data_IF_050631111663
#
_entry.id   IF_050631111663
#
_cell.length_a   1.000
_cell.length_b   1.000
_cell.length_c   1.000
_cell.angle_alpha   90.00
_cell.angle_beta   90.00
_cell.angle_gamma   90.00
#
_symmetry.space_group_name_H-M   'P 1'
#
loop_
_entity.id
_entity.type
_entity.pdbx_description
1 polymer ?
#
# COMPACT_ATOMS: atom_id res chain seq x y z
N UNK A 1 26.15 -49.17 72.68
CA UNK A 1 26.19 -47.64 72.92
C UNK A 1 27.00 -46.99 71.45
N UNK A 2 27.11 -47.41 70.17
CA UNK A 2 26.56 -45.50 69.75
C UNK A 2 26.41 -45.09 68.81
N UNK A 3 25.46 -44.21 68.64
CA UNK A 3 24.07 -44.50 67.39
C UNK A 3 23.43 -42.81 67.47
N UNK A 4 23.68 -41.80 68.58
CA UNK A 4 22.82 -40.54 68.89
C UNK A 4 23.31 -39.55 67.82
N UNK A 5 24.69 -39.38 67.88
CA UNK A 5 25.82 -38.46 68.20
C UNK A 5 25.41 -38.25 66.42
N UNK A 6 25.33 -38.88 65.32
CA UNK A 6 25.24 -38.10 64.07
C UNK A 6 23.96 -37.87 63.18
N UNK A 7 22.97 -37.96 64.15
CA UNK A 7 21.55 -37.86 63.44
C UNK A 7 21.65 -36.17 64.18
N UNK A 8 21.99 -35.52 65.20
CA UNK A 8 21.84 -34.57 65.37
C UNK A 8 22.55 -33.37 64.65
N UNK A 9 23.46 -34.31 64.18
CA UNK A 9 24.44 -33.08 63.10
C UNK A 9 23.86 -33.19 62.03
N UNK A 10 23.32 -34.10 61.20
CA UNK A 10 22.79 -34.14 60.09
C UNK A 10 21.45 -32.99 59.95
N UNK A 11 20.69 -32.93 61.22
CA UNK A 11 19.83 -32.20 60.84
C UNK A 11 20.43 -31.15 61.92
N UNK A 12 21.46 -30.22 61.70
CA UNK A 12 21.39 -28.82 61.98
C UNK A 12 22.59 -28.59 60.76
N UNK A 13 23.02 -29.51 59.86
CA UNK A 13 23.41 -29.80 58.58
C UNK A 13 22.70 -28.67 57.78
N UNK A 14 21.59 -29.74 57.62
CA UNK A 14 20.58 -29.35 56.76
C UNK A 14 19.33 -28.00 57.67
N UNK A 15 19.53 -27.55 58.14
CA UNK A 15 19.06 -26.50 58.79
C UNK A 15 19.88 -25.06 58.38
N UNK A 16 21.47 -25.33 59.03
CA UNK A 16 21.94 -24.49 58.62
C UNK A 16 22.00 -23.69 57.04
N UNK A 17 21.73 -24.97 56.16
CA UNK A 17 21.79 -24.85 54.88
C UNK A 17 20.20 -23.84 54.36
N UNK A 18 19.55 -24.62 54.79
CA UNK A 18 18.36 -23.91 54.24
C UNK A 18 18.25 -22.53 55.10
N UNK A 19 18.46 -21.70 55.61
CA UNK A 19 19.00 -20.63 56.31
C UNK A 19 19.48 -19.59 55.84
N UNK A 20 20.63 -20.38 54.98
CA UNK A 20 21.73 -19.61 54.31
C UNK A 20 21.25 -19.56 52.62
N UNK A 21 20.53 -20.69 52.01
CA UNK A 21 19.35 -20.83 51.05
C UNK A 21 18.84 -19.80 51.26
N UNK A 22 17.88 -19.29 52.00
CA UNK A 22 16.69 -18.30 52.48
C UNK A 22 17.63 -16.96 52.59
N UNK A 23 18.46 -16.67 53.15
CA UNK A 23 19.30 -16.10 52.44
C UNK A 23 19.98 -14.88 51.70
N UNK A 24 20.25 -16.26 51.21
CA UNK A 24 20.82 -15.96 49.09
C UNK A 24 19.83 -15.32 48.59
N UNK A 25 18.85 -16.26 48.97
CA UNK A 25 17.72 -15.80 47.76
C UNK A 25 16.76 -14.60 48.24
N UNK A 26 16.86 -14.24 49.61
CA UNK A 26 16.72 -12.89 50.04
C UNK A 26 17.87 -11.77 49.62
N UNK A 27 18.86 -11.75 49.37
CA UNK A 27 19.69 -11.64 48.90
C UNK A 27 20.23 -10.88 47.10
N UNK A 28 19.62 -11.92 46.50
CA UNK A 28 19.27 -12.09 45.21
C UNK A 28 18.07 -11.69 44.74
N UNK A 29 16.74 -11.35 45.41
CA UNK A 29 15.79 -11.10 45.76
C UNK A 29 16.32 -9.32 45.75
N UNK A 30 16.67 -8.99 46.54
CA UNK A 30 17.29 -7.48 46.88
C UNK A 30 17.96 -7.19 45.52
N UNK A 31 18.95 -8.08 44.85
CA UNK A 31 19.80 -7.42 44.04
C UNK A 31 19.24 -7.76 42.47
N UNK A 32 18.18 -8.40 42.62
CA UNK A 32 16.63 -7.97 41.19
C UNK A 32 16.22 -6.74 41.38
N UNK A 33 15.74 -6.74 42.64
CA UNK A 33 14.99 -5.32 43.08
C UNK A 33 16.11 -3.81 42.38
N UNK A 34 16.92 -4.03 42.93
CA UNK A 34 17.87 -2.93 42.50
C UNK A 34 18.59 -2.84 40.73
N UNK A 35 18.24 -3.80 40.33
CA UNK A 35 18.46 -3.59 38.76
C UNK A 35 17.29 -3.47 38.13
N UNK A 36 16.00 -3.66 38.44
CA UNK A 36 15.01 -3.38 37.97
C UNK A 36 13.80 -2.28 38.64
N UNK A 37 14.16 -1.20 38.94
CA UNK A 37 13.45 -0.23 39.05
C UNK A 37 13.96 1.17 38.68
N UNK A 38 13.46 1.28 37.24
CA UNK A 38 13.00 2.76 36.52
C UNK A 38 11.34 2.98 37.61
N UNK A 39 12.08 3.58 38.78
CA UNK A 39 10.88 4.51 39.38
C UNK A 39 9.79 5.19 38.53
N UNK A 40 9.22 4.53 38.31
CA UNK A 40 7.50 4.81 37.57
C UNK A 40 7.03 5.61 39.10
N UNK A 41 7.59 6.77 39.54
CA UNK A 41 6.76 7.64 40.34
C UNK A 41 5.40 8.17 39.75
N UNK A 42 4.34 7.55 40.37
CA UNK A 42 3.14 8.25 39.54
C UNK A 42 2.32 9.81 39.73
N UNK A 43 3.15 9.98 38.88
CA UNK A 43 2.46 11.64 38.56
C UNK A 43 1.37 11.14 37.77
N UNK A 44 0.71 11.45 38.37
CA UNK A 44 -0.84 12.21 37.81
C UNK A 44 -0.53 13.02 36.94
N UNK A 45 -0.89 12.43 35.57
CA UNK A 45 -0.88 13.22 34.16
C UNK A 45 -1.40 14.55 34.57
N UNK A 46 -1.10 15.70 33.89
CA UNK A 46 -1.66 16.59 33.12
C UNK A 46 -1.68 16.36 31.78
N UNK A 47 -3.11 16.67 31.63
CA UNK A 47 -3.34 16.49 30.23
C UNK A 47 -2.41 16.94 29.12
N UNK A 48 -1.63 16.47 28.65
CA UNK A 48 -0.16 16.94 27.78
C UNK A 48 -0.51 16.19 25.94
N UNK A 49 -1.23 16.83 25.46
CA UNK A 49 -1.34 16.52 24.01
C UNK A 49 0.10 16.36 23.44
N UNK A 50 0.17 14.94 23.14
CA UNK A 50 1.12 14.89 22.19
C UNK A 50 1.00 15.30 21.13
N UNK A 51 2.23 16.56 21.05
CA UNK A 51 1.71 17.51 19.45
C UNK A 51 1.92 16.92 18.68
N UNK A 52 1.51 16.82 17.87
CA UNK A 52 1.59 16.03 16.06
C UNK A 52 2.98 16.27 15.90
N UNK A 53 3.75 17.35 15.90
CA UNK A 53 5.05 17.74 16.15
C UNK A 53 6.13 16.80 16.42
N UNK A 54 5.65 16.00 17.77
CA UNK A 54 6.81 15.00 18.84
C UNK A 54 6.14 13.79 17.95
N UNK A 55 4.99 13.02 17.16
CA UNK A 55 5.14 12.07 16.65
C UNK A 55 5.43 12.43 15.53
N UNK A 56 5.92 13.34 14.52
CA UNK A 56 6.70 13.26 13.46
C UNK A 56 8.08 13.30 13.33
N UNK A 57 8.28 13.83 14.35
CA UNK A 57 9.91 13.72 15.59
C UNK A 57 10.00 12.08 15.12
N UNK A 58 8.98 11.35 16.13
CA UNK A 58 9.09 10.04 15.91
C UNK A 58 9.11 9.22 15.00
N UNK A 59 8.69 9.98 14.12
CA UNK A 59 8.63 8.96 12.81
C UNK A 59 9.83 8.96 11.86
N UNK A 60 10.49 10.43 11.88
CA UNK A 60 11.28 10.87 11.11
C UNK A 60 12.68 10.07 11.79
N UNK A 61 12.76 9.81 12.93
CA UNK A 61 13.70 8.84 13.73
C UNK A 61 14.20 7.11 13.52
N UNK A 62 12.35 6.94 13.07
CA UNK A 62 12.42 5.84 12.98
C UNK A 62 12.41 5.64 11.02
N UNK A 63 12.26 6.30 10.29
CA UNK A 63 12.75 6.50 8.96
C UNK A 63 14.45 6.67 8.86
N UNK A 64 14.78 7.65 9.65
CA UNK A 64 16.72 7.46 9.80
C UNK A 64 17.01 5.78 10.26
N UNK A 65 16.42 5.37 11.05
CA UNK A 65 16.34 4.11 11.21
C UNK A 65 16.64 3.46 10.35
N UNK A 66 15.44 3.32 9.90
CA UNK A 66 15.11 1.89 8.93
C UNK A 66 16.34 2.61 7.60
N UNK A 67 16.58 3.41 7.43
CA UNK A 67 17.48 3.85 6.42
C UNK A 67 19.39 2.93 6.96
N UNK A 68 19.34 3.32 8.03
CA UNK A 68 20.70 2.87 8.68
C UNK A 68 20.39 1.72 8.72
N UNK A 69 19.33 0.85 8.79
CA UNK A 69 19.68 -0.39 8.67
C UNK A 69 19.49 -1.09 7.30
N UNK A 70 18.52 -0.72 6.63
CA UNK A 70 18.78 -1.09 5.02
C UNK A 70 20.89 -0.94 4.94
N UNK A 71 20.95 0.01 4.71
CA UNK A 71 22.67 0.46 4.57
C UNK A 71 23.55 -0.89 5.39
N UNK A 72 23.23 -1.21 6.88
CA UNK A 72 23.70 -2.21 7.29
C UNK A 72 23.55 -3.64 7.01
N UNK A 73 22.42 -3.81 5.78
CA UNK A 73 22.01 -5.21 5.29
C UNK A 73 22.98 -5.26 4.26
N UNK A 74 23.18 -4.10 3.17
CA UNK A 74 23.80 -4.05 1.87
C UNK A 74 24.99 -4.05 2.12
N UNK A 75 26.29 -3.62 3.39
CA UNK A 75 27.31 -3.88 3.71
C UNK A 75 27.62 -5.05 4.19
N UNK A 76 26.25 -5.95 4.91
CA UNK A 76 26.58 -7.08 5.06
C UNK A 76 26.65 -8.05 4.04
N UNK A 77 25.95 -7.60 2.79
CA UNK A 77 25.60 -8.62 1.86
C UNK A 77 26.96 -8.35 0.96
N UNK A 78 27.01 -6.91 1.06
CA UNK A 78 28.67 -7.19 -0.06
C UNK A 78 29.51 -7.95 0.35
N UNK A 79 29.65 -7.72 1.97
CA UNK A 79 30.58 -8.40 2.84
C UNK A 79 30.78 -10.11 2.73
N UNK A 80 29.61 -10.88 2.58
CA UNK A 80 29.36 -12.21 2.20
C UNK A 80 29.57 -12.45 0.84
N UNK A 81 29.34 -11.45 -0.16
CA UNK A 81 29.72 -11.72 -2.00
C UNK A 81 31.07 -11.63 -1.67
N UNK A 82 32.19 -10.65 -0.97
CA UNK A 82 33.33 -10.39 -0.58
C UNK A 82 34.52 -11.62 -0.41
N UNK A 83 33.23 -12.29 1.14
CA UNK A 83 33.32 -13.88 0.91
C UNK A 83 33.19 -15.14 0.58
N UNK A 84 32.76 -14.86 -0.51
CA UNK A 84 32.43 -15.89 -0.97
C UNK A 84 33.21 -15.49 -2.10
N UNK A 85 33.60 -14.50 -2.60
CA UNK A 85 34.41 -13.65 -4.02
C UNK A 85 36.26 -14.79 -3.56
N UNK A 86 36.31 -14.28 -2.00
CA UNK A 86 37.57 -14.52 -1.50
C UNK A 86 38.00 -15.77 -1.00
N UNK A 87 37.11 -16.55 -0.74
CA UNK A 87 37.12 -18.25 -0.94
C UNK A 87 37.48 -18.98 -1.84
N UNK A 88 36.55 -18.63 -2.84
CA UNK A 88 37.01 -18.89 -4.83
C UNK A 88 38.10 -18.82 -5.22
N UNK A 89 39.19 -17.82 -4.35
CA UNK A 89 40.65 -17.92 -4.92
C UNK A 89 41.56 -18.39 -4.61
N UNK A 90 41.24 -19.47 -3.84
CA UNK A 90 42.34 -20.53 -3.29
C UNK A 90 41.93 -22.05 -3.55
N UNK A 91 41.71 -22.52 -4.51
CA UNK A 91 41.92 -23.84 -4.98
C UNK A 91 42.09 -24.06 -6.59
N UNK A 92 43.41 -23.13 -7.53
CA UNK A 92 43.67 -24.18 -8.72
C UNK A 92 44.08 -25.90 -8.57
N UNK A 93 43.59 -26.94 -8.36
CA UNK A 93 44.12 -27.51 -9.54
C UNK A 93 42.78 -28.69 -9.81
N UNK A 94 43.57 -29.07 -11.38
CA UNK A 94 42.78 -30.09 -12.49
C UNK A 94 42.55 -31.14 -11.41
N UNK A 95 41.42 -31.82 -11.61
CA UNK A 95 41.51 -33.35 -12.23
C UNK A 95 40.64 -33.61 -12.93
N UNK A 96 40.07 -33.93 -13.92
CA UNK A 96 39.62 -34.77 -15.34
C UNK A 96 40.01 -35.91 -14.50
N UNK A 97 38.94 -37.15 -14.11
CA UNK A 97 38.69 -38.18 -14.48
C UNK A 97 37.35 -39.13 -14.06
N UNK A 98 36.27 -38.99 -15.15
CA UNK A 98 35.16 -40.35 -15.39
C UNK A 98 35.83 -41.66 -14.12
N UNK A 99 34.71 -41.98 -13.09
CA UNK A 99 33.94 -43.11 -13.23
C UNK A 99 32.65 -43.19 -12.43
N UNK A 100 31.76 -43.44 -12.88
CA UNK A 100 30.55 -44.10 -11.94
C UNK A 100 30.55 -44.26 -10.70
N UNK A 101 29.33 -43.58 -9.85
CA UNK A 101 28.42 -44.63 -9.11
C UNK A 101 26.86 -43.97 -8.96
N UNK A 102 26.02 -44.94 -9.21
CA UNK A 102 24.81 -44.21 -9.30
C UNK A 102 24.04 -43.49 -7.99
N UNK A 103 23.77 -42.50 -8.40
CA UNK A 103 21.87 -42.32 -8.09
C UNK A 103 21.04 -40.40 -8.58
N UNK A 104 20.59 -40.96 -9.64
CA UNK A 104 19.52 -40.16 -9.86
C UNK A 104 19.67 -38.25 -9.80
N UNK A 105 19.84 -37.82 -11.02
CA UNK A 105 19.15 -36.30 -11.35
C UNK A 105 19.48 -36.15 -12.79
N UNK A 106 18.64 -36.83 -13.72
CA UNK A 106 18.79 -36.61 -14.89
C UNK A 106 17.01 -35.58 -15.12
N UNK A 107 17.25 -34.23 -14.90
CA UNK A 107 16.49 -33.11 -15.80
C UNK A 107 17.44 -31.79 -15.80
N UNK A 108 18.51 -31.70 -16.50
CA UNK A 108 18.72 -30.61 -16.36
C UNK A 108 20.11 -29.96 -17.52
N UNK A 109 19.89 -31.25 -18.25
CA UNK A 109 20.56 -30.50 -19.66
C UNK A 109 19.86 -30.69 -20.94
N UNK A 110 18.43 -31.13 -20.91
CA UNK A 110 17.62 -31.06 -21.66
C UNK A 110 16.36 -29.72 -21.84
N UNK A 111 16.59 -29.16 -20.02
CA UNK A 111 15.85 -27.96 -20.06
C UNK A 111 16.72 -26.71 -20.76
N UNK A 112 17.50 -26.97 -20.86
CA UNK A 112 18.17 -25.42 -21.42
C UNK A 112 18.44 -26.18 -22.70
N UNK A 113 18.35 -26.98 -23.57
CA UNK A 113 18.26 -27.12 -25.03
C UNK A 113 16.47 -26.55 -25.75
N UNK A 114 15.65 -26.58 -24.74
CA UNK A 114 14.76 -26.62 -25.12
C UNK A 114 14.29 -25.57 -24.99
N UNK A 115 14.65 -24.80 -24.23
CA UNK A 115 14.54 -22.89 -23.61
C UNK A 115 15.63 -22.51 -24.94
N UNK A 116 16.60 -22.83 -25.38
CA UNK A 116 17.44 -22.65 -26.61
C UNK A 116 16.83 -22.49 -27.69
N UNK A 117 15.87 -23.35 -28.16
CA UNK A 117 15.01 -23.58 -29.68
C UNK A 117 14.13 -23.07 -29.04
N UNK A 118 13.20 -22.81 -27.99
CA UNK A 118 12.15 -21.94 -27.77
C UNK A 118 12.51 -20.11 -28.22
N UNK A 119 13.60 -19.78 -27.52
CA UNK A 119 13.82 -18.51 -27.81
C UNK A 119 13.93 -18.06 -29.06
N UNK A 120 14.83 -18.99 -29.55
CA UNK A 120 14.75 -18.91 -31.08
C UNK A 120 13.77 -18.75 -31.83
N UNK A 121 12.40 -19.93 -31.54
CA UNK A 121 11.60 -19.66 -32.07
C UNK A 121 10.98 -18.42 -31.95
N UNK A 122 10.86 -17.86 -30.84
CA UNK A 122 10.36 -16.68 -30.05
C UNK A 122 10.72 -15.26 -31.22
N UNK A 123 12.15 -15.21 -31.32
CA UNK A 123 12.89 -14.45 -32.07
C UNK A 123 12.48 -14.64 -33.73
N UNK A 124 12.55 -16.10 -34.37
CA UNK A 124 12.16 -16.11 -35.20
C UNK A 124 10.82 -15.18 -35.52
N UNK A 125 9.71 -15.41 -34.73
CA UNK A 125 8.26 -14.66 -34.99
C UNK A 125 8.55 -13.44 -34.51
N UNK A 126 9.43 -12.59 -33.66
CA UNK A 126 9.27 -11.46 -33.85
C UNK A 126 10.01 -10.94 -35.02
N UNK A 127 10.85 -11.52 -35.69
CA UNK A 127 11.73 -11.09 -36.88
C UNK A 127 10.30 -11.05 -38.03
N UNK A 128 9.54 -12.14 -38.16
CA UNK A 128 8.62 -12.23 -38.85
C UNK A 128 7.44 -10.77 -38.62
N UNK A 129 6.82 -10.82 -37.37
CA UNK A 129 6.00 -9.77 -37.16
C UNK A 129 6.61 -8.44 -37.19
N UNK A 130 7.76 -8.22 -37.66
CA UNK A 130 9.26 -6.86 -37.54
C UNK A 130 8.55 -6.69 -39.35
N UNK A 131 8.81 -7.60 -39.88
CA UNK A 131 8.50 -7.52 -41.22
C UNK A 131 7.07 -7.65 -42.03
N UNK A 132 6.38 -7.92 -41.14
CA UNK A 132 4.86 -8.23 -41.65
C UNK A 132 4.66 -6.27 -41.06
N UNK A 133 4.85 -5.84 -40.05
CA UNK A 133 4.96 -4.44 -39.44
C UNK A 133 5.53 -3.27 -40.69
N UNK A 134 6.89 -3.88 -40.53
CA UNK A 134 7.17 -2.48 -41.92
C UNK A 134 6.51 -2.62 -43.09
N UNK A 135 6.25 -3.79 -43.88
CA UNK A 135 5.46 -3.90 -45.30
C UNK A 135 4.01 -3.52 -44.43
N UNK A 136 2.97 -3.16 -43.38
CA UNK A 136 2.04 -2.51 -43.56
C UNK A 136 2.27 -1.12 -43.47
N UNK A 137 3.14 -0.49 -42.58
CA UNK A 137 3.39 0.71 -42.45
C UNK A 137 3.93 1.18 -43.87
N UNK A 138 4.58 0.55 -44.79
CA UNK A 138 5.12 1.06 -46.14
C UNK A 138 3.72 1.21 -46.91
N UNK A 139 2.74 0.26 -46.95
CA UNK A 139 1.38 0.22 -47.42
C UNK A 139 0.64 1.33 -47.24
N UNK A 140 0.71 1.54 -46.12
CA UNK A 140 -0.28 2.88 -45.48
C UNK A 140 0.69 3.86 -46.14
N UNK A 141 2.09 4.04 -45.64
CA UNK A 141 2.47 5.76 -45.94
C UNK A 141 2.26 5.73 -47.76
N UNK A 142 2.13 4.80 -48.60
CA UNK A 142 1.62 4.60 -50.09
C UNK A 142 0.02 5.31 -50.66
N UNK A 143 -0.17 5.22 -49.56
CA UNK A 143 -1.88 5.53 -49.61
C UNK A 143 -1.74 6.62 -48.81
N UNK A 144 -1.04 7.52 -47.84
CA UNK A 144 -1.26 8.37 -47.74
C UNK A 144 -0.95 9.38 -48.39
N UNK A 145 0.51 9.29 -49.07
CA UNK A 145 1.40 9.51 -50.23
C UNK A 145 0.34 9.83 -51.34
N UNK A 146 -0.60 8.66 -51.54
CA UNK A 146 -1.54 8.74 -52.34
C UNK A 146 -2.78 9.94 -52.65
N UNK A 147 -3.20 9.55 -50.65
CA UNK A 147 -4.11 10.43 -50.92
C UNK A 147 -4.03 12.13 -50.78
N UNK A 148 -2.61 12.38 -50.12
CA UNK A 148 -2.02 13.77 -50.46
C UNK A 148 -2.04 14.09 -52.24
N UNK A 149 -1.41 13.05 -52.79
CA UNK A 149 -1.82 13.79 -54.06
C UNK A 149 -2.90 14.15 -54.60
N UNK A 150 -4.02 13.38 -54.45
CA UNK A 150 -5.28 13.30 -54.76
C UNK A 150 -6.13 14.40 -54.22
N UNK A 151 -5.66 15.06 -53.23
CA UNK A 151 -6.01 16.47 -52.67
C UNK A 151 -5.39 17.52 -53.32
N UNK A 152 -6.03 18.17 -54.21
CA UNK A 152 -6.26 19.46 -54.76
C UNK A 152 -5.48 20.83 -53.56
N UNK A 153 -5.13 21.66 -53.49
CA UNK A 153 -4.43 22.82 -52.79
C UNK A 153 -5.75 23.33 -51.74
N UNK A 154 -6.21 22.71 -50.71
CA UNK A 154 -7.70 23.04 -50.20
C UNK A 154 -7.76 25.29 -49.90
N UNK A 155 -6.44 25.67 -50.24
CA UNK A 155 -6.05 27.04 -50.49
C UNK A 155 -7.65 27.28 -51.14
N UNK A 156 -7.90 26.53 -52.35
CA UNK A 156 -8.65 27.16 -53.45
C UNK A 156 -10.43 27.11 -52.63
N UNK A 157 -10.54 26.44 -51.67
CA UNK A 157 -11.90 26.17 -51.41
C UNK A 157 -12.69 26.69 -50.52
N UNK A 158 -13.77 27.23 -50.86
CA UNK A 158 -14.85 27.50 -50.08
C UNK A 158 -14.85 28.08 -48.57
N UNK A 159 -14.72 28.98 -47.78
CA UNK A 159 -14.32 28.99 -46.32
C UNK A 159 -15.67 28.19 -46.01
N UNK A 160 -16.60 28.09 -46.34
CA UNK A 160 -17.73 27.03 -45.35
C UNK A 160 -17.67 25.67 -45.59
N UNK A 161 -16.77 25.73 -46.66
CA UNK A 161 -16.70 23.80 -47.02
C UNK A 161 -15.06 23.58 -45.82
N UNK A 162 -14.26 24.12 -45.64
CA UNK A 162 -12.87 24.25 -45.16
C UNK A 162 -13.48 24.19 -43.67
N UNK A 163 -14.63 24.82 -43.18
CA UNK A 163 -15.22 24.55 -41.70
C UNK A 163 -15.46 23.64 -41.34
N UNK A 164 -16.66 22.76 -42.35
CA UNK A 164 -17.23 21.94 -42.43
C UNK A 164 -16.15 20.81 -42.62
N UNK A 165 -15.24 20.64 -43.23
CA UNK A 165 -14.11 19.66 -43.38
C UNK A 165 -13.23 19.21 -42.31
N UNK A 166 -12.84 20.24 -41.38
CA UNK A 166 -11.82 20.94 -39.90
C UNK A 166 -13.15 20.08 -39.28
N UNK A 167 -14.70 20.63 -38.98
CA UNK A 167 -15.10 19.90 -37.79
C UNK A 167 -14.93 18.77 -37.82
N UNK A 168 -15.25 17.95 -39.29
CA UNK A 168 -15.41 16.59 -39.51
C UNK A 168 -14.59 15.95 -39.10
N UNK A 169 -12.99 16.27 -39.66
CA UNK A 169 -11.50 15.55 -38.97
C UNK A 169 -11.56 15.71 -37.53
N UNK A 170 -11.88 17.24 -36.83
CA UNK A 170 -11.74 16.89 -35.91
C UNK A 170 -13.17 16.26 -34.74
N UNK A 171 -14.38 15.79 -35.08
CA UNK A 171 -15.32 14.52 -35.12
C UNK A 171 -14.30 13.50 -34.97
N UNK A 172 -13.90 12.64 -36.28
CA UNK A 172 -13.22 11.61 -36.51
C UNK A 172 -12.04 11.47 -35.61
N UNK A 173 -10.91 12.37 -34.84
CA UNK A 173 -10.18 12.25 -34.29
C UNK A 173 -10.45 12.67 -33.26
N UNK A 174 -11.97 12.94 -32.81
CA UNK A 174 -11.73 12.71 -31.12
C UNK A 174 -12.22 12.10 -30.82
N UNK A 175 -13.18 11.16 -32.34
CA UNK A 175 -13.96 9.22 -31.78
C UNK A 175 -12.72 8.41 -31.92
N UNK A 176 -11.77 8.77 -32.86
CA UNK A 176 -10.51 7.87 -32.97
C UNK A 176 -9.90 7.59 -31.39
N UNK A 177 -9.65 8.94 -30.72
CA UNK A 177 -8.87 9.56 -29.11
C UNK A 177 -10.28 8.52 -28.51
N UNK A 178 -11.15 8.57 -28.73
CA UNK A 178 -11.92 7.81 -27.38
C UNK A 178 -12.07 6.86 -27.72
N UNK A 179 -11.92 5.86 -28.77
CA UNK A 179 -11.59 4.30 -29.20
C UNK A 179 -10.07 3.93 -28.93
N UNK A 180 -9.51 4.89 -28.77
CA UNK A 180 -7.76 4.37 -28.61
C UNK A 180 -8.07 4.37 -26.88
N UNK A 181 -8.31 5.26 -26.21
CA UNK A 181 -8.80 5.67 -24.96
C UNK A 181 -9.41 4.37 -24.42
N UNK A 182 -10.57 4.18 -24.87
CA UNK A 182 -11.43 2.84 -24.59
C UNK A 182 -10.40 1.68 -24.77
N UNK A 183 -9.78 1.33 -25.49
CA UNK A 183 -8.80 0.18 -25.74
C UNK A 183 -7.80 0.17 -25.07
N UNK A 184 -7.06 1.28 -24.62
CA UNK A 184 -6.09 1.34 -23.06
C UNK A 184 -6.34 0.55 -22.35
N UNK A 185 -7.83 1.35 -21.89
CA UNK A 185 -8.87 1.23 -20.34
C UNK A 185 -9.44 -0.57 -20.21
N UNK A 186 -9.60 -0.76 -21.80
CA UNK A 186 -9.89 -2.59 -21.72
C UNK A 186 -8.87 -3.59 -21.52
N UNK A 187 -7.76 -2.91 -21.98
CA UNK A 187 -6.35 -3.65 -21.56
C UNK A 187 -5.90 -3.75 -20.30
N UNK A 188 -6.28 -2.98 -19.37
CA UNK A 188 -6.12 -3.07 -17.91
C UNK A 188 -7.63 -3.62 -16.79
N UNK A 189 -8.43 -3.81 -18.03
CA UNK A 189 -9.57 -4.55 -17.11
C UNK A 189 -9.46 -6.05 -17.98
N UNK A 190 -8.84 -6.58 -19.03
CA UNK A 190 -9.09 -7.92 -19.74
C UNK A 190 -7.87 -8.81 -19.27
N UNK A 191 -6.80 -8.58 -18.10
CA UNK A 191 -5.63 -8.76 -18.00
C UNK A 191 -6.38 -10.62 -16.80
N UNK A 192 -7.50 -10.78 -16.79
CA UNK A 192 -7.59 -11.88 -15.24
C UNK A 192 -8.97 -12.85 -16.54
N UNK A 193 -8.77 -13.80 -17.41
CA UNK A 193 -8.95 -14.67 -17.64
C UNK A 193 -8.62 -15.93 -18.70
N UNK A 194 -7.19 -16.39 -18.85
CA UNK A 194 -6.90 -17.77 -18.79
C UNK A 194 -6.04 -18.01 -18.61
N UNK A 195 -5.13 -18.95 -17.86
CA UNK A 195 -3.57 -19.37 -17.56
C UNK A 195 -3.79 -19.77 -16.08
N UNK A 196 -3.91 -20.55 -15.65
CA UNK A 196 -3.13 -20.83 -14.11
C UNK A 196 -1.69 -21.23 -14.86
N UNK A 197 -1.22 -20.98 -13.82
CA UNK A 197 0.40 -20.34 -13.84
C UNK A 197 0.46 -19.63 -12.68
N UNK A 198 0.79 -20.69 -11.51
CA UNK A 198 1.69 -20.35 -10.02
C UNK A 198 2.70 -19.18 -10.77
N UNK A 199 2.43 -17.74 -10.05
CA UNK A 199 2.97 -16.60 -9.96
C UNK A 199 3.44 -16.42 -8.44
N UNK A 200 4.72 -17.43 -8.35
CA UNK A 200 5.87 -17.30 -7.28
C UNK A 200 6.02 -15.78 -7.15
N UNK A 201 5.54 -15.42 -6.04
CA UNK A 201 5.81 -13.65 -5.80
C UNK A 201 7.60 -13.70 -5.12
N UNK A 202 7.93 -13.32 -6.27
CA UNK A 202 9.58 -12.87 -6.73
C UNK A 202 9.53 -11.41 -5.96
N UNK A 203 9.65 -10.99 -4.72
CA UNK A 203 10.31 -9.45 -3.94
C UNK A 203 11.27 -8.95 -5.41
N UNK A 204 11.56 -9.43 -6.38
CA UNK A 204 12.46 -8.29 -7.54
C UNK A 204 11.32 -7.92 -8.72
N UNK A 205 10.36 -7.89 -8.88
CA UNK A 205 9.33 -7.48 -9.49
C UNK A 205 8.99 -5.59 -8.68
N UNK A 206 8.66 -5.87 -7.73
CA UNK A 206 8.27 -4.83 -7.35
C UNK A 206 9.40 -3.67 -7.63
N UNK A 207 10.57 -4.29 -7.47
CA UNK A 207 11.77 -2.80 -7.28
C UNK A 207 12.13 -2.40 -9.00
N UNK A 208 11.72 -3.42 -9.87
CA UNK A 208 11.61 -3.31 -11.22
C UNK A 208 10.98 -2.22 -11.87
N UNK A 209 9.37 -2.21 -11.44
CA UNK A 209 7.99 -1.33 -11.53
C UNK A 209 8.48 -0.21 -10.91
N UNK A 210 9.17 -0.08 -9.47
CA UNK A 210 9.71 1.20 -8.79
C UNK A 210 10.60 1.72 -9.87
N UNK A 211 11.22 1.42 -10.32
CA UNK A 211 12.59 2.00 -10.90
C UNK A 211 11.85 2.75 -12.34
N UNK A 212 11.16 1.76 -12.73
CA UNK A 212 10.49 2.29 -14.06
C UNK A 212 9.13 3.55 -13.87
N UNK A 213 8.77 3.63 -12.65
CA UNK A 213 7.78 4.54 -12.23
C UNK A 213 9.04 5.74 -12.04
N UNK A 214 9.99 5.96 -11.42
CA UNK A 214 10.94 6.87 -11.20
C UNK A 214 11.10 7.37 -13.03
N UNK A 215 11.79 6.49 -13.65
CA UNK A 215 12.29 6.66 -15.08
C UNK A 215 11.02 7.63 -15.48
N UNK A 216 9.80 7.07 -15.45
CA UNK A 216 8.63 7.93 -16.33
C UNK A 216 8.54 8.97 -15.61
N UNK A 217 9.05 9.19 -13.73
CA UNK A 217 8.50 10.55 -13.59
C UNK A 217 9.87 11.28 -13.67
N UNK A 218 10.79 10.91 -13.92
CA UNK A 218 11.88 11.99 -14.53
C UNK A 218 11.57 12.37 -15.68
N UNK A 219 11.56 11.52 -16.66
CA UNK A 219 10.63 11.82 -18.24
C UNK A 219 9.89 13.04 -18.10
N UNK A 220 8.56 12.81 -17.48
CA UNK A 220 7.84 13.42 -17.02
C UNK A 220 8.46 15.11 -16.53
N UNK A 221 8.77 15.32 -15.58
CA UNK A 221 9.59 15.84 -15.24
C UNK A 221 10.15 17.20 -16.08
N UNK A 222 11.32 16.67 -16.60
CA UNK A 222 12.00 17.68 -17.81
C UNK A 222 11.13 17.59 -18.84
N UNK A 223 9.95 16.70 -19.34
CA UNK A 223 8.78 17.53 -20.24
C UNK A 223 8.40 18.78 -19.53
N UNK A 224 8.12 19.09 -17.96
CA UNK A 224 7.40 19.94 -17.44
C UNK A 224 8.22 20.79 -18.03
N UNK A 225 9.69 21.03 -17.91
CA UNK A 225 10.64 22.15 -17.52
C UNK A 225 10.90 22.82 -18.97
N UNK A 226 10.90 21.81 -20.04
CA UNK A 226 10.77 22.19 -21.14
C UNK A 226 9.44 22.64 -21.78
N UNK A 227 8.66 22.57 -20.97
CA UNK A 227 7.17 22.53 -21.39
C UNK A 227 7.55 24.47 -20.54
N UNK A 228 8.08 24.73 -19.19
CA UNK A 228 7.62 25.47 -18.56
C UNK A 228 8.55 26.84 -19.52
N UNK A 229 9.74 26.38 -20.09
CA UNK A 229 10.99 27.04 -20.83
C UNK A 229 10.24 27.46 -21.97
N UNK A 230 9.78 26.80 -22.89
CA UNK A 230 9.37 27.31 -23.90
C UNK A 230 7.87 28.36 -23.43
N UNK A 231 7.33 27.92 -22.83
CA UNK A 231 6.18 29.43 -22.12
C UNK A 231 7.17 30.86 -21.75
N UNK A 232 8.28 30.15 -21.59
CA UNK A 232 9.00 31.67 -20.82
C UNK A 232 9.92 32.39 -21.85
N UNK A 233 9.92 31.55 -22.46
CA UNK A 233 10.75 32.11 -24.33
C UNK A 233 9.30 32.77 -24.73
N UNK A 234 8.28 32.39 -24.61
CA UNK A 234 7.02 33.30 -25.46
C UNK A 234 6.61 34.06 -24.43
N UNK A 235 6.80 34.46 -23.49
CA UNK A 235 6.32 35.50 -22.41
C UNK A 235 8.06 36.66 -22.41
N UNK A 236 8.59 36.29 -23.20
CA UNK A 236 10.22 37.37 -23.12
C UNK A 236 8.92 38.75 -24.00
N UNK A 237 8.85 39.77 -23.85
CA UNK A 237 8.40 40.92 -24.38
C UNK A 237 9.88 41.08 -25.83
N UNK A 238 9.11 40.94 -26.97
CA UNK A 238 10.04 41.09 -28.45
C UNK A 238 10.54 42.70 -28.25
N UNK A 239 12.01 42.45 -28.10
CA UNK A 239 12.56 43.50 -28.55
C UNK A 239 11.97 44.17 -29.54
N UNK A 240 11.55 45.36 -29.12
CA UNK A 240 11.38 46.74 -30.28
C UNK A 240 12.47 46.75 -31.25
N UNK A 241 12.45 46.50 -32.39
CA UNK A 241 13.44 46.84 -33.47
C UNK A 241 12.76 48.05 -34.07
N UNK A 242 13.72 48.91 -33.76
CA UNK A 242 13.71 50.34 -33.92
C UNK A 242 13.79 50.06 -35.93
N UNK A 243 12.88 50.64 -36.78
CA UNK A 243 12.66 50.78 -37.92
C UNK A 243 12.24 52.32 -37.95
N UNK A 244 13.22 53.02 -38.13
CA UNK A 244 12.84 54.26 -39.11
C UNK A 244 12.89 54.22 -40.12
N UNK A 245 11.26 54.66 -40.51
CA UNK A 245 10.92 55.10 -42.19
C UNK A 245 10.25 56.23 -42.12
N UNK A 246 10.82 57.49 -42.43
CA UNK A 246 10.55 58.13 -42.56
C UNK A 246 9.71 58.01 -43.97
N UNK A 247 8.32 58.75 -44.09
CA UNK A 247 7.34 59.24 -45.48
C UNK A 247 6.41 60.17 -44.56
N UNK A 248 5.84 61.32 -45.49
CA UNK A 248 5.38 62.38 -45.48
C UNK A 248 3.96 62.03 -45.43
N UNK A 249 3.18 62.61 -44.59
CA UNK A 249 1.83 63.59 -44.88
C UNK A 249 0.83 63.35 -46.11
N UNK A 250 -0.42 63.28 -45.40
CA UNK A 250 -1.55 63.78 -46.62
C UNK A 250 -2.73 63.54 -45.71
N UNK A 251 -3.45 64.29 -44.94
CA UNK A 251 -4.83 63.98 -44.95
C UNK A 251 -5.58 65.31 -46.07
N UNK A 252 -6.81 65.55 -46.16
CA UNK A 252 -8.04 64.50 -45.21
C UNK A 252 -9.19 64.25 -47.00
N UNK A 253 -10.03 63.19 -46.31
CA UNK A 253 -11.50 63.24 -46.91
C UNK A 253 -12.33 62.61 -45.84
N UNK A 254 -13.70 62.86 -45.40
CA UNK A 254 -14.63 62.88 -44.52
C UNK A 254 -15.28 61.30 -45.11
N UNK A 255 -15.59 60.46 -44.15
CA UNK A 255 -16.96 60.21 -44.18
C UNK A 255 -17.35 59.70 -42.59
N UNK A 256 -18.44 60.11 -42.34
CA UNK A 256 -19.08 59.68 -40.86
C UNK A 256 -19.79 58.17 -41.15
N UNK A 257 -19.07 57.19 -40.77
CA UNK A 257 -19.91 56.36 -39.73
C UNK A 257 -19.98 56.20 -38.17
N UNK A 258 -21.29 56.18 -37.86
CA UNK A 258 -21.74 56.45 -36.62
C UNK A 258 -21.48 54.58 -36.41
N UNK A 259 -20.51 54.62 -35.75
CA UNK A 259 -20.30 53.56 -35.18
C UNK A 259 -20.78 53.18 -33.77
N UNK A 260 -22.16 52.65 -33.28
CA UNK A 260 -22.27 52.72 -32.51
C UNK A 260 -21.46 51.58 -31.44
N UNK A 261 -20.60 52.94 -30.60
CA UNK A 261 -19.90 52.14 -29.08
C UNK A 261 -20.88 51.26 -28.89
N UNK A 262 -20.32 49.38 -28.82
CA UNK A 262 -20.88 48.25 -28.06
C UNK A 262 -20.07 49.02 -26.28
N UNK A 263 -21.00 49.71 -25.87
CA UNK A 263 -21.49 49.21 -24.06
C UNK A 263 -20.35 48.89 -23.61
N UNK A 264 -19.30 49.76 -22.84
CA UNK A 264 -18.75 48.93 -21.91
C UNK A 264 -19.14 48.25 -20.81
N UNK A 265 -20.42 47.69 -21.21
CA UNK A 265 -20.90 46.24 -20.03
C UNK A 265 -20.38 44.95 -20.96
N UNK A 266 -20.59 44.93 -22.32
CA UNK A 266 -19.55 43.70 -23.04
C UNK A 266 -17.94 43.66 -22.29
N UNK A 267 -17.84 44.67 -21.90
CA UNK A 267 -15.99 44.65 -21.76
C UNK A 267 -16.28 44.44 -20.15
N UNK A 268 -17.03 44.48 -19.20
CA UNK A 268 -17.07 44.43 -17.79
C UNK A 268 -17.22 43.03 -17.52
N UNK A 269 -18.25 42.30 -18.51
CA UNK A 269 -18.97 40.65 -18.69
C UNK A 269 -18.34 40.48 -18.95
N UNK A 270 -16.68 40.37 -19.92
CA UNK A 270 -15.79 39.64 -20.25
C UNK A 270 -14.58 39.67 -19.65
N UNK A 271 -14.41 41.15 -18.93
CA UNK A 271 -13.17 41.08 -17.56
C UNK A 271 -13.50 40.64 -16.40
N UNK A 272 -14.96 40.49 -15.91
CA UNK A 272 -14.81 40.34 -14.34
C UNK A 272 -15.69 39.47 -14.19
N UNK A 273 -17.34 39.37 -14.94
CA UNK A 273 -17.94 37.96 -14.92
C UNK A 273 -17.49 36.84 -15.48
N UNK A 274 -17.15 36.77 -16.45
CA UNK A 274 -16.42 35.72 -17.28
C UNK A 274 -15.47 34.68 -16.15
N UNK A 275 -14.17 35.17 -15.87
CA UNK A 275 -13.14 34.70 -15.37
C UNK A 275 -13.86 34.29 -13.83
N UNK A 276 -14.87 35.40 -13.51
CA UNK A 276 -15.57 34.77 -12.04
C UNK A 276 -16.32 33.32 -12.16
N UNK A 277 -17.04 33.26 -13.22
CA UNK A 277 -17.98 32.11 -13.63
C UNK A 277 -16.94 30.97 -14.03
N UNK A 278 -15.79 30.88 -14.15
CA UNK A 278 -15.08 30.01 -14.72
C UNK A 278 -14.57 29.82 -13.26
N UNK A 279 -13.84 30.53 -12.46
CA UNK A 279 -13.82 29.95 -11.16
C UNK A 279 -14.36 29.60 -10.23
N UNK A 280 -15.65 29.58 -10.07
CA UNK A 280 -16.91 29.29 -9.94
C UNK A 280 -17.10 27.64 -10.25
N UNK A 281 -17.05 27.59 -11.61
CA UNK A 281 -17.51 26.13 -12.54
C UNK A 281 -16.51 25.52 -12.57
N UNK A 282 -15.02 25.43 -11.96
CA UNK A 282 -13.54 25.08 -12.00
C UNK A 282 -13.71 24.43 -10.12
N UNK A 283 -14.36 25.59 -8.86
CA UNK A 283 -14.40 24.79 -7.84
C UNK A 283 -15.44 23.77 -7.61
N UNK A 284 -16.47 24.16 -8.65
CA UNK A 284 -17.86 23.12 -8.51
C UNK A 284 -16.92 22.03 -8.88
N UNK A 285 -16.25 21.69 -10.56
CA UNK A 285 -15.80 20.57 -10.73
C UNK A 285 -15.06 19.58 -9.97
N UNK A 286 -13.79 20.65 -9.16
CA UNK A 286 -12.81 20.23 -8.01
C UNK A 286 -13.95 19.65 -6.59
N UNK A 287 -14.74 20.40 -6.32
CA UNK A 287 -16.07 19.55 -5.26
C UNK A 287 -16.56 18.29 -5.94
N UNK A 288 -16.78 18.34 -7.04
CA UNK A 288 -18.23 17.25 -7.24
C UNK A 288 -16.78 16.58 -7.64
N UNK A 289 -15.57 16.25 -7.87
CA UNK A 289 -14.17 15.61 -8.01
C UNK A 289 -14.13 14.90 -6.74
N UNK A 290 -13.81 15.56 -5.68
CA UNK A 290 -13.48 15.36 -4.58
C UNK A 290 -14.73 14.67 -3.70
N UNK A 291 -16.28 14.38 -3.72
CA UNK A 291 -17.13 13.88 -3.46
C UNK A 291 -17.31 12.86 -4.15
N UNK A 292 -16.99 12.39 -5.62
CA UNK A 292 -16.81 10.99 -6.23
C UNK A 292 -15.60 10.73 -5.64
N UNK A 293 -14.18 11.15 -5.49
CA UNK A 293 -13.36 10.27 -4.63
C UNK A 293 -13.26 9.72 -3.29
N UNK A 294 -14.31 10.71 -2.44
CA UNK A 294 -14.65 10.41 -1.28
C UNK A 294 -15.91 9.44 -1.43
N UNK A 295 -16.47 9.44 -2.37
CA UNK A 295 -17.41 8.31 -2.44
C UNK A 295 -16.56 6.71 -3.05
N UNK A 296 -15.88 6.18 -3.43
CA UNK A 296 -14.61 5.88 -3.98
C UNK A 296 -14.40 5.23 -3.21
N UNK A 297 -13.58 6.03 -1.94
CA UNK A 297 -13.20 5.43 -0.97
C UNK A 297 -14.04 4.97 0.32
N UNK A 298 -15.21 5.97 0.50
CA UNK A 298 -15.93 5.16 0.96
C UNK A 298 -16.88 3.13 0.34
N UNK A 299 -17.12 3.32 -0.26
CA UNK A 299 -17.38 2.04 -1.11
C UNK A 299 -16.14 1.43 -1.37
N UNK A 300 -15.01 1.49 -1.48
CA UNK A 300 -14.21 0.83 -1.35
C UNK A 300 -13.25 -0.02 0.47
N UNK A 301 -13.68 1.15 1.35
CA UNK A 301 -13.50 0.78 2.91
C UNK A 301 -14.70 -0.28 3.33
N UNK A 302 -15.66 -0.24 2.60
CA UNK A 302 -16.94 -0.72 2.91
C UNK A 302 -16.42 -2.11 2.69
N UNK A 303 -16.26 -2.21 1.16
CA UNK A 303 -16.25 -3.51 0.50
C UNK A 303 -15.02 -4.34 1.27
N UNK A 304 -14.05 -3.68 1.75
CA UNK A 304 -12.72 -4.37 2.55
C UNK A 304 -13.16 -5.16 3.97
N UNK A 305 -14.31 -4.24 4.75
CA UNK A 305 -14.61 -4.42 5.89
C UNK A 305 -15.51 -5.87 5.88
N UNK A 306 -16.68 -5.67 4.76
CA UNK A 306 -17.62 -6.70 4.17
C UNK A 306 -16.68 -8.35 4.05
N UNK A 307 -15.57 -7.89 3.48
CA UNK A 307 -14.41 -8.72 3.20
C UNK A 307 -13.75 -9.79 4.77
N UNK A 308 -13.50 -8.53 5.18
CA UNK A 308 -13.00 -8.87 6.80
C UNK A 308 -13.93 -9.21 7.30
N UNK A 309 -15.30 -8.87 7.45
CA UNK A 309 -16.19 -9.96 8.01
C UNK A 309 -16.24 -10.82 7.61
N UNK A 310 -16.27 -11.60 6.83
CA UNK A 310 -16.50 -13.18 5.97
C UNK A 310 -15.60 -13.63 6.01
N UNK A 311 -14.00 -13.44 6.48
CA UNK A 311 -13.36 -13.85 6.85
C UNK A 311 -13.33 -14.38 8.19
N UNK A 312 -13.30 -13.13 9.08
CA UNK A 312 -13.85 -13.25 10.79
C UNK A 312 -14.16 -14.45 11.77
N UNK A 313 -12.97 -15.18 11.98
CA UNK A 313 -13.07 -15.97 12.83
C UNK A 313 -14.12 -15.73 13.86
N UNK A 314 -13.55 -14.19 14.38
CA UNK A 314 -14.63 -13.93 15.76
C UNK A 314 -16.25 -13.26 15.79
N UNK A 315 -16.34 -13.41 14.23
CA UNK A 315 -17.51 -12.71 13.95
C UNK A 315 -18.23 -13.86 14.18
N UNK A 316 -17.68 -15.51 13.39
CA UNK A 316 -18.39 -16.43 13.31
C UNK A 316 -18.75 -17.09 14.38
N UNK A 317 -17.62 -16.64 15.29
CA UNK A 317 -17.86 -17.53 17.02
C UNK A 317 -18.81 -16.68 17.86
N UNK A 318 -18.75 -14.99 17.52
CA UNK A 318 -20.29 -14.59 18.23
C UNK A 318 -20.49 -13.88 17.73
N UNK A 319 -21.76 -14.17 16.95
CA UNK A 319 -22.44 -14.31 15.77
C UNK A 319 -23.34 -12.51 16.33
N UNK A 320 -23.88 -11.40 15.86
CA UNK A 320 -24.91 -10.85 16.47
C UNK A 320 -26.39 -11.11 15.73
N UNK A 321 -26.44 -11.76 17.17
CA UNK A 321 -28.28 -12.45 16.25
C UNK A 321 -29.69 -11.69 16.07
N UNK A 322 -29.07 -10.21 16.65
CA UNK A 322 -29.92 -9.14 16.29
C UNK A 322 -30.29 -8.52 14.87
N UNK A 323 -29.39 -9.05 13.93
CA UNK A 323 -29.43 -8.36 12.33
C UNK A 323 -29.71 -9.53 11.75
N UNK A 324 -29.66 -10.61 12.21
CA UNK A 324 -30.14 -11.75 11.73
C UNK A 324 -31.63 -12.06 11.40
N UNK A 325 -32.23 -11.52 10.30
CA UNK A 325 -34.07 -11.06 9.98
C UNK A 325 -34.64 -12.55 10.60
N UNK A 326 -34.04 -13.15 10.92
CA UNK A 326 -35.03 -14.37 12.05
C UNK A 326 -34.74 -14.44 12.78
N UNK A 327 -34.10 -13.74 13.50
CA UNK A 327 -33.97 -13.86 15.30
C UNK A 327 -34.53 -12.72 15.65
N UNK A 328 -34.48 -11.54 14.68
CA UNK A 328 -34.82 -9.76 15.33
C UNK A 328 -35.69 -9.85 15.91
N UNK A 329 -37.30 -10.65 16.25
CA UNK A 329 -38.01 -10.61 17.22
C UNK A 329 -37.85 -11.65 18.18
N UNK A 330 -36.71 -12.51 18.18
CA UNK A 330 -36.50 -12.50 19.71
C UNK A 330 -35.07 -11.90 20.34
N UNK A 331 -34.61 -11.16 19.60
CA UNK A 331 -33.28 -10.29 19.91
C UNK A 331 -34.09 -8.85 20.86
N UNK A 332 -35.24 -8.45 20.10
CA UNK A 332 -35.88 -7.26 21.33
C UNK A 332 -36.57 -8.53 22.11
N UNK A 333 -36.49 -10.06 22.71
CA UNK A 333 -37.04 -9.72 24.22
C UNK A 333 -35.75 -10.18 24.77
N UNK A 334 -34.46 -10.23 24.87
CA UNK A 334 -33.80 -10.38 25.54
C UNK A 334 -33.03 -8.83 25.44
N UNK A 335 -32.96 -7.93 24.64
CA UNK A 335 -32.26 -6.61 24.78
C UNK A 335 -32.94 -5.54 24.61
N UNK A 336 -33.18 -4.96 25.79
CA UNK A 336 -33.75 -3.78 25.98
C UNK A 336 -33.60 -2.63 25.01
N UNK A 337 -33.70 -2.72 23.78
CA UNK A 337 -33.22 -1.54 22.34
C UNK A 337 -32.89 -0.03 23.71
N UNK A 338 -31.29 0.43 23.70
CA UNK A 338 -30.99 1.40 24.17
C UNK A 338 -31.00 1.85 22.66
N UNK A 339 -32.63 2.71 22.26
CA UNK A 339 -32.47 3.33 21.19
C UNK A 339 -31.97 4.75 21.63
N UNK A 340 -31.04 4.77 21.08
CA UNK A 340 -30.11 6.11 21.51
C UNK A 340 -30.68 6.89 20.27
N UNK A 341 -31.48 7.49 19.99
CA UNK A 341 -31.79 8.75 19.70
C UNK A 341 -31.13 9.51 18.34
N UNK A 342 -30.18 8.51 17.79
CA UNK A 342 -28.88 9.03 17.39
C UNK A 342 -28.97 8.15 16.19
N UNK A 343 -29.63 7.08 15.39
CA UNK A 343 -29.21 6.34 14.82
C UNK A 343 -29.76 6.64 12.75
N UNK A 344 -30.57 8.18 12.90
CA UNK A 344 -30.32 8.64 11.65
C UNK A 344 -29.43 9.14 11.17
N UNK A 345 -27.85 9.10 12.05
CA UNK A 345 -26.83 10.45 11.77
C UNK A 345 -25.59 9.22 11.77
N UNK A 346 -25.73 7.71 12.01
CA UNK A 346 -24.49 6.76 11.93
C UNK A 346 -24.02 6.41 10.48
N UNK A 347 -22.82 6.62 10.07
CA UNK A 347 -22.47 6.42 9.19
C UNK A 347 -22.32 5.41 8.62
N UNK A 348 -22.16 4.58 7.38
CA UNK A 348 -22.63 3.21 6.71
C UNK A 348 -21.52 2.33 7.24
N UNK A 349 -20.02 2.89 7.39
CA UNK A 349 -18.84 2.33 7.78
C UNK A 349 -19.23 1.93 9.50
N UNK A 350 -19.49 3.13 10.15
CA UNK A 350 -19.77 2.75 11.48
C UNK A 350 -20.58 1.79 12.13
N UNK A 351 -22.07 1.39 11.32
CA UNK A 351 -23.19 0.48 11.36
C UNK A 351 -22.19 -0.88 10.88
N UNK A 352 -20.82 -1.10 9.59
CA UNK A 352 -20.67 -2.65 9.99
C UNK A 352 -19.43 -2.69 11.06
N UNK A 353 -19.30 -1.41 11.47
CA UNK A 353 -18.23 -1.89 12.55
C UNK A 353 -18.49 -2.35 13.65
N UNK A 354 -20.31 -1.99 14.02
CA UNK A 354 -20.69 -2.52 15.52
C UNK A 354 -20.49 -3.71 15.68
N UNK A 355 -20.90 -4.83 15.02
CA UNK A 355 -20.64 -6.20 14.99
C UNK A 355 -19.21 -6.59 15.59
N UNK A 356 -18.33 -5.80 15.38
CA UNK A 356 -16.92 -6.25 15.89
C UNK A 356 -16.46 -5.95 17.02
N UNK A 357 -17.46 -4.13 17.42
CA UNK A 357 -17.06 -4.10 18.58
C UNK A 357 -17.96 -5.12 19.42
N UNK A 358 -18.91 -5.76 18.89
CA UNK A 358 -19.69 -6.70 20.02
C UNK A 358 -19.09 -7.85 20.53
N UNK A 359 -18.35 -8.42 18.97
CA UNK A 359 -17.86 -9.59 19.29
C UNK A 359 -16.65 -9.58 20.13
N UNK A 360 -15.75 -8.56 19.71
CA UNK A 360 -14.89 -8.49 20.80
C UNK A 360 -14.90 -8.46 22.08
N UNK A 361 -16.29 -7.60 22.24
CA UNK A 361 -16.41 -7.86 24.17
C UNK A 361 -16.83 -8.72 24.63
N UNK A 362 -17.69 -9.60 23.43
CA UNK A 362 -18.15 -11.46 23.88
C UNK A 362 -17.29 -11.79 24.10
N UNK A 363 -15.97 -12.06 23.50
CA UNK A 363 -14.73 -12.43 23.09
C UNK A 363 -14.19 -12.01 24.70
N UNK A 364 -13.90 -11.11 24.84
CA UNK A 364 -13.00 -10.82 26.27
C UNK A 364 -13.82 -10.93 27.66
N UNK A 365 -15.41 -11.24 27.72
CA UNK A 365 -16.10 -11.59 28.90
C UNK A 365 -16.26 -13.80 29.00
N UNK A 366 -15.71 -14.06 27.59
CA UNK A 366 -15.70 -14.98 27.60
C UNK A 366 -14.27 -15.76 27.81
N UNK A 367 -13.30 -15.41 27.53
CA UNK A 367 -11.79 -15.95 28.10
C UNK A 367 -12.03 -15.75 29.38
N UNK A 368 -11.97 -14.29 29.82
CA UNK A 368 -12.41 -14.00 31.41
C UNK A 368 -13.13 -15.36 32.38
N UNK A 369 -14.05 -15.43 31.80
CA UNK A 369 -15.07 -16.93 31.99
C UNK A 369 -14.16 -17.81 32.66
N UNK A 370 -13.91 -18.52 31.12
CA UNK A 370 -12.72 -19.27 30.87
C UNK A 370 -11.92 -19.79 31.58
N UNK A 371 -10.98 -18.17 32.19
CA UNK A 371 -9.55 -18.15 32.72
C UNK A 371 -9.79 -18.71 34.44
N UNK A 372 -11.09 -18.01 34.87
CA UNK A 372 -12.32 -18.23 36.05
C UNK A 372 -12.22 -19.99 36.05
N UNK A 373 -12.91 -20.39 35.49
CA UNK A 373 -13.07 -21.87 35.44
C UNK A 373 -11.61 -22.71 35.60
N UNK A 374 -10.80 -21.96 34.52
CA UNK A 374 -9.47 -22.90 34.88
C UNK A 374 -8.69 -22.85 36.36
N UNK A 375 -8.78 -21.68 37.21
CA UNK A 375 -8.31 -21.06 38.31
C UNK A 375 -9.19 -21.67 39.61
N UNK A 376 -10.24 -22.02 39.02
CA UNK A 376 -11.39 -22.85 39.87
C UNK A 376 -10.91 -24.09 40.19
N UNK A 377 -11.02 -25.06 38.68
CA UNK A 377 -10.14 -26.17 38.48
C UNK A 377 -8.54 -26.17 39.36
N UNK A 378 -7.74 -25.44 39.45
CA UNK A 378 -6.37 -25.29 39.37
C UNK A 378 -6.73 -25.48 40.99
N UNK A 379 -7.57 -24.82 41.84
CA UNK A 379 -7.69 -24.31 43.02
C UNK A 379 -8.23 -25.93 43.86
N UNK A 380 -9.57 -26.57 43.08
CA UNK A 380 -9.62 -27.66 43.40
C UNK A 380 -8.72 -28.86 44.21
N UNK A 381 -7.87 -28.60 42.43
CA UNK A 381 -6.99 -30.02 42.02
C UNK A 381 -5.64 -29.51 43.14
N UNK A 382 -5.56 -28.10 43.91
CA UNK A 382 -4.59 -28.25 44.91
C UNK A 382 -4.89 -28.72 46.10
N UNK A 383 -6.61 -27.91 46.38
CA UNK A 383 -6.64 -29.03 47.29
C UNK A 383 -7.07 -30.41 47.63
N UNK A 384 -7.14 -30.80 46.05
CA UNK A 384 -7.14 -32.54 46.50
C UNK A 384 -5.68 -32.80 46.79
N UNK A 385 -4.73 -31.85 46.12
CA UNK A 385 -3.73 -32.43 46.64
C UNK A 385 -2.91 -32.28 48.01
N UNK A 386 -3.61 -31.19 48.59
CA UNK A 386 -3.16 -30.78 49.96
C UNK A 386 -4.18 -31.92 50.75
N UNK A 387 -5.31 -32.72 50.05
CA UNK A 387 -6.18 -33.14 51.36
C UNK A 387 -5.20 -34.73 51.32
N UNK A 388 -4.94 -35.31 49.76
CA UNK A 388 -3.40 -36.30 49.66
C UNK A 388 -2.58 -36.45 50.79
N UNK A 389 -1.78 -35.42 50.74
CA UNK A 389 -0.77 -35.02 51.49
C UNK A 389 -0.95 -34.92 53.01
N UNK A 390 -2.25 -34.64 53.42
CA UNK A 390 -2.65 -34.90 55.35
C UNK A 390 -2.94 -36.65 55.48
N UNK A 391 -3.54 -36.94 54.30
CA UNK A 391 -3.64 -38.40 54.37
C UNK A 391 -2.71 -38.98 54.87
N UNK A 392 -1.46 -38.87 53.88
CA UNK A 392 -0.23 -39.70 53.94
C UNK A 392 1.16 -39.47 54.91
N UNK A 393 0.63 -37.86 55.46
CA UNK A 393 1.33 -37.73 56.60
C UNK A 393 0.32 -38.66 58.01
N UNK A 394 -1.05 -38.64 58.14
CA UNK A 394 -2.00 -39.10 59.22
C UNK A 394 -0.98 -40.38 58.82
N UNK A 395 -0.86 -41.48 58.02
CA UNK A 395 -0.45 -43.02 57.88
C UNK A 395 1.32 -42.83 58.19
N UNK A 396 1.76 -42.05 57.48
CA UNK A 396 2.92 -41.75 58.56
C UNK A 396 2.96 -41.69 60.32
N UNK A 397 2.70 -40.85 60.79
CA UNK A 397 2.19 -40.47 61.87
C UNK A 397 1.67 -41.75 62.89
N UNK A 398 0.64 -43.15 61.89
CA UNK A 398 0.17 -44.12 62.50
C UNK A 398 1.01 -45.00 62.42
N UNK A 399 2.30 -45.33 61.36
CA UNK A 399 3.30 -46.81 61.02
C UNK A 399 4.28 -46.23 61.79
N UNK A 400 4.43 -45.67 62.82
CA UNK A 400 5.71 -45.39 63.80
C UNK A 400 5.52 -45.72 65.17
N UNK A 401 5.42 -46.94 65.49
CA UNK A 401 5.37 -48.03 66.96
C UNK A 401 6.36 -49.53 66.73
#
# INVERSE_FOLDING_TARGET
>A
MPSTQNHAQSVKISGSERVEATRENDSATHRSADLDTPTYRATRAPSREHSMASLLDRYRELLRHQKRHATLVALKDELAEMKLASSGLTAGNLSTTTHEDLTETHSRPHQLETLAVSVRGAVQDLELAVVQAHQEAKREKALLDRAKSSTPDMNQRNPQSRRYAISAVRKELTEWLEQSLDKCQESHDTGERDGEGEVENDGNDDARWEAKIDDQYERYLDARRRLISAVTCLRTPLATQEREATVRITRPLSKSTARLEPTGVVNAIETRLLPSVQQHNTSQAHLTSLDEQLQKETTATINILDRLSDESQLLQAFPLLARSGRFEHAASAFGKKQDTPNEEVQDTISKRLEPWLFAAKAADVASASSAEAYLQQGDEAVQAASRSLDTLRLVKGAGGV
#
